data_IF_129626167045
#
_entry.id   IF_129626167045
#
_cell.length_a   1.000
_cell.length_b   1.000
_cell.length_c   1.000
_cell.angle_alpha   90.00
_cell.angle_beta   90.00
_cell.angle_gamma   90.00
#
_symmetry.space_group_name_H-M   'P 1'
#
loop_
_entity.id
_entity.type
_entity.pdbx_description
1 polymer ?
#
# COMPACT_ATOMS: atom_id res chain seq x y z
N UNK A 1 -2.09 18.52 7.54
CA UNK A 1 -2.57 17.60 5.97
C UNK A 1 -2.50 16.19 6.53
N UNK A 2 -2.83 15.28 5.36
CA UNK A 2 -2.63 14.10 5.80
C UNK A 2 -1.72 13.45 5.11
N UNK A 3 -0.78 12.03 5.78
CA UNK A 3 0.32 12.13 5.58
C UNK A 3 0.63 11.43 3.80
N UNK A 4 1.73 11.58 3.88
CA UNK A 4 1.91 11.60 1.92
C UNK A 4 1.93 9.93 1.49
N UNK A 5 2.33 9.14 2.19
CA UNK A 5 2.55 7.82 1.15
C UNK A 5 0.94 7.11 1.78
N UNK A 6 0.19 7.23 2.79
CA UNK A 6 -1.03 6.98 2.29
C UNK A 6 -2.37 7.48 1.29
N UNK A 7 -1.91 8.88 1.29
CA UNK A 7 -2.70 9.54 0.18
C UNK A 7 -2.37 8.97 -0.80
N UNK A 8 -1.00 9.04 -1.43
CA UNK A 8 -0.26 8.25 -2.55
C UNK A 8 -1.10 7.00 -3.02
N UNK A 9 -1.14 5.77 -2.02
CA UNK A 9 -1.84 4.27 -2.18
C UNK A 9 -3.24 5.07 -2.54
N UNK A 10 -4.55 5.90 -2.21
CA UNK A 10 -5.78 5.87 -2.60
C UNK A 10 -5.84 6.91 -4.12
N UNK A 11 -4.35 7.57 -4.28
CA UNK A 11 -4.74 8.38 -5.82
C UNK A 11 -4.56 7.09 -6.77
N UNK A 12 -3.52 5.94 -5.96
CA UNK A 12 -3.33 4.90 -7.23
C UNK A 12 -4.32 4.11 -7.24
N UNK A 13 -5.10 4.29 -6.38
CA UNK A 13 -6.64 3.09 -6.85
C UNK A 13 -7.34 3.92 -7.34
N UNK A 14 -7.54 5.30 -7.13
CA UNK A 14 -8.54 6.22 -7.59
C UNK A 14 -7.96 6.34 -9.05
N UNK A 15 -6.88 6.27 -9.88
CA UNK A 15 -6.52 6.56 -11.04
C UNK A 15 -6.49 5.24 -11.91
N UNK A 16 -6.52 4.01 -11.13
CA UNK A 16 -7.30 2.80 -12.27
C UNK A 16 -8.11 2.48 -12.08
N UNK A 17 -9.04 3.17 -11.46
CA UNK A 17 -10.31 3.24 -10.88
C UNK A 17 -11.03 2.31 -10.38
N UNK A 18 -10.58 2.27 -9.30
CA UNK A 18 -10.45 0.77 -8.38
C UNK A 18 -11.45 1.13 -7.05
N UNK A 19 -12.54 0.80 -7.21
CA UNK A 19 -13.59 1.23 -5.80
C UNK A 19 -13.02 0.36 -4.90
N UNK A 20 -13.28 1.06 -3.91
CA UNK A 20 -13.14 0.40 -2.26
C UNK A 20 -13.98 -0.19 -1.57
N UNK A 21 -15.25 0.71 -2.28
CA UNK A 21 -16.71 0.15 -1.41
C UNK A 21 -17.09 -1.37 -1.39
N UNK A 22 -17.47 -1.90 0.10
CA UNK A 22 -17.77 -3.07 0.34
C UNK A 22 -16.48 -4.25 0.00
N UNK A 23 -15.36 -3.55 -0.55
CA UNK A 23 -13.89 -4.35 -0.75
C UNK A 23 -13.57 -5.37 0.27
N UNK A 24 -13.49 -6.12 0.64
CA UNK A 24 -12.34 -6.80 1.85
C UNK A 24 -11.05 -6.23 2.21
N UNK A 25 -10.15 -5.46 2.04
CA UNK A 25 -8.76 -4.65 2.09
C UNK A 25 -7.85 -5.51 3.29
N UNK A 26 -6.44 -5.94 3.17
CA UNK A 26 -5.80 -5.88 4.54
C UNK A 26 -4.80 -5.13 3.70
N UNK A 27 -4.09 -4.47 5.02
CA UNK A 27 -3.22 -3.44 5.27
C UNK A 27 -2.24 -4.05 6.48
N UNK A 28 -1.25 -4.79 5.83
CA UNK A 28 -0.18 -5.12 6.31
C UNK A 28 0.98 -4.25 7.02
N UNK A 29 1.04 -4.04 7.72
CA UNK A 29 1.89 -2.88 9.01
C UNK A 29 0.88 -2.07 9.98
N UNK A 30 1.36 -1.49 10.62
CA UNK A 30 0.92 -0.48 11.96
C UNK A 30 1.52 0.39 12.68
N UNK A 31 2.54 0.92 11.53
CA UNK A 31 3.45 2.10 11.86
C UNK A 31 2.06 3.64 11.56
N UNK A 32 2.27 4.45 12.75
CA UNK A 32 1.48 5.81 12.63
C UNK A 32 1.70 6.78 11.34
N UNK A 33 2.45 6.18 10.83
CA UNK A 33 2.89 7.22 9.57
C UNK A 33 1.97 6.84 8.09
N UNK A 34 2.20 5.24 7.86
CA UNK A 34 1.49 4.54 6.55
C UNK A 34 0.57 3.59 7.23
N UNK A 35 1.16 2.41 7.89
CA UNK A 35 -0.24 1.23 8.22
C UNK A 35 -1.47 1.57 8.71
N UNK A 36 -1.68 2.40 9.68
CA UNK A 36 -2.76 3.04 10.35
C UNK A 36 -3.60 4.14 9.84
N UNK A 37 -2.54 5.41 9.01
CA UNK A 37 -3.49 6.49 8.23
C UNK A 37 -4.01 5.38 6.88
N UNK A 38 -3.10 4.64 6.16
CA UNK A 38 -4.23 4.06 5.19
C UNK A 38 -5.31 3.22 5.82
N UNK A 39 -5.49 2.56 6.35
CA UNK A 39 -6.42 1.68 7.09
C UNK A 39 -7.43 3.13 7.54
N UNK A 40 -7.19 3.90 8.39
CA UNK A 40 -8.23 5.22 7.81
C UNK A 40 -8.92 5.55 7.12
N UNK A 41 -8.15 5.77 6.06
CA UNK A 41 -8.69 6.37 4.70
C UNK A 41 -9.97 5.07 3.83
N UNK A 42 -8.90 4.26 3.96
CA UNK A 42 -9.76 3.14 3.09
C UNK A 42 -10.87 2.44 3.94
N UNK A 43 -11.17 2.74 5.49
CA UNK A 43 -12.23 2.67 6.37
C UNK A 43 -13.25 3.87 5.56
N UNK A 44 -12.81 5.20 4.96
CA UNK A 44 -13.42 6.37 4.57
C UNK A 44 -14.14 6.33 3.26
N UNK A 45 -13.69 5.35 3.10
CA UNK A 45 -13.70 4.76 1.02
C UNK A 45 -14.70 3.85 1.39
N UNK A 46 -15.14 3.64 2.41
CA UNK A 46 -16.26 2.33 2.58
C UNK A 46 -15.72 0.94 2.50
N UNK A 47 -14.44 0.59 2.45
CA UNK A 47 -14.03 -1.29 2.64
C UNK A 47 -13.93 -1.53 4.06
N UNK A 48 -13.81 -2.30 3.85
CA UNK A 48 -13.78 -3.59 5.23
C UNK A 48 -12.17 -3.44 5.45
N UNK A 49 -11.78 -3.26 6.23
CA UNK A 49 -10.24 -3.25 6.94
C UNK A 49 -10.15 -3.85 7.94
N UNK A 50 -8.75 -4.71 7.17
CA UNK A 50 -8.33 -5.67 8.70
C UNK A 50 -6.75 -5.19 8.46
N UNK A 51 -6.27 -5.04 9.75
CA UNK A 51 -4.95 -4.91 9.61
C UNK A 51 -3.80 -5.69 10.22
N UNK A 52 -3.00 -6.44 10.00
CA UNK A 52 -2.48 -7.20 9.98
C UNK A 52 -0.66 -7.18 10.26
N UNK A 53 -0.07 -7.50 11.51
CA UNK A 53 1.16 -7.12 11.76
C UNK A 53 1.78 -8.48 12.38
N UNK A 54 3.20 -8.21 12.52
CA UNK A 54 4.13 -9.53 13.27
C UNK A 54 3.63 -10.44 14.35
N UNK A 55 2.08 -9.86 14.90
CA UNK A 55 1.73 -10.92 16.11
C UNK A 55 0.44 -11.36 15.17
N UNK A 56 -0.01 -11.50 14.02
CA UNK A 56 -0.80 -11.79 13.37
C UNK A 56 -0.95 -13.34 13.43
N UNK A 57 -1.54 -14.03 14.12
CA UNK A 57 -2.01 -15.35 13.78
C UNK A 57 -1.94 -15.80 12.33
N UNK A 58 -1.87 -16.86 11.59
CA UNK A 58 -2.03 -16.99 10.17
C UNK A 58 -2.63 -16.04 8.99
N UNK A 59 -1.24 -15.43 9.41
CA UNK A 59 -1.14 -13.84 8.39
C UNK A 59 -2.08 -14.26 6.54
N UNK A 60 -0.66 -15.40 6.33
CA UNK A 60 -1.52 -15.65 4.71
C UNK A 60 -2.80 -16.03 4.25
N UNK A 61 -3.53 -16.82 5.33
CA UNK A 61 -4.91 -17.04 5.47
C UNK A 61 -5.97 -15.73 5.37
N UNK A 62 -5.66 -14.71 6.52
CA UNK A 62 -6.20 -13.33 6.43
C UNK A 62 -5.87 -12.89 4.95
N UNK A 63 -4.80 -12.71 4.51
CA UNK A 63 -4.43 -11.90 3.31
C UNK A 63 -5.11 -12.40 1.90
N UNK A 64 -5.33 -13.89 2.62
CA UNK A 64 -5.39 -14.24 0.76
C UNK A 64 -7.39 -14.15 0.88
N UNK A 65 -7.88 -13.50 1.95
CA UNK A 65 -9.37 -13.38 1.77
C UNK A 65 -9.69 -12.07 1.01
N UNK A 66 -8.52 -10.75 1.18
CA UNK A 66 -8.73 -9.71 0.64
C UNK A 66 -8.93 -10.21 -0.72
N UNK A 67 -9.69 -8.89 -1.16
CA UNK A 67 -10.01 -7.50 -2.33
C UNK A 67 -8.77 -7.28 -3.07
N UNK A 68 -8.13 -6.46 -1.99
CA UNK A 68 -6.96 -5.25 -2.14
C UNK A 68 -5.88 -5.73 -0.64
N UNK A 69 -4.85 -5.70 -1.03
CA UNK A 69 -3.63 -5.71 -0.27
C UNK A 69 -2.65 -4.73 -0.09
N UNK A 70 -2.21 -3.92 1.13
CA UNK A 70 -1.18 -2.62 0.85
C UNK A 70 -1.15 -3.12 1.94
N UNK A 71 0.60 -3.47 1.59
CA UNK A 71 1.93 -3.78 2.11
C UNK A 71 2.82 -3.04 2.50
N UNK A 72 3.26 -2.92 3.86
CA UNK A 72 3.83 -1.86 4.50
C UNK A 72 4.30 -2.43 5.83
N UNK A 73 5.18 -3.39 5.48
CA UNK A 73 5.95 -4.22 6.40
C UNK A 73 7.21 -3.94 6.63
N UNK A 74 7.99 -2.74 5.99
CA UNK A 74 9.32 -2.31 6.17
C UNK A 74 10.47 -3.90 6.46
N UNK A 75 9.96 -4.89 5.41
CA UNK A 75 11.06 -5.65 5.21
C UNK A 75 11.28 -6.24 3.83
N UNK A 76 12.16 -6.13 3.47
CA UNK A 76 12.20 -6.68 1.71
C UNK A 76 11.84 -8.48 1.86
N UNK A 77 11.06 -8.00 0.95
CA UNK A 77 10.41 -9.53 -0.14
C UNK A 77 9.43 -10.59 0.89
N UNK A 78 9.23 -9.73 2.24
CA UNK A 78 8.32 -10.30 3.33
C UNK A 78 7.17 -10.98 2.69
N UNK A 79 6.41 -10.75 1.92
CA UNK A 79 5.32 -10.90 1.42
C UNK A 79 5.67 -11.89 0.35
N UNK A 80 5.17 -13.02 0.25
CA UNK A 80 5.27 -13.92 -1.00
C UNK A 80 4.34 -14.60 -1.50
N UNK A 81 4.65 -15.39 -2.73
CA UNK A 81 2.73 -16.12 -3.23
C UNK A 81 1.97 -16.94 -2.19
N UNK A 82 2.64 -17.44 -1.03
CA UNK A 82 1.53 -17.72 -0.49
C UNK A 82 0.94 -16.99 0.54
N UNK A 83 0.97 -15.61 0.17
CA UNK A 83 0.03 -14.74 1.14
C UNK A 83 -0.83 -14.60 0.07
N UNK A 84 -0.54 -14.81 -0.50
CA UNK A 84 -1.52 -14.58 -2.16
C UNK A 84 -2.26 -15.03 -3.23
N UNK A 85 -3.21 -14.55 -3.91
CA UNK A 85 -3.73 -15.71 -5.03
C UNK A 85 -4.52 -14.65 -5.88
N UNK A 86 -5.13 -15.40 -7.36
CA UNK A 86 -5.33 -14.39 -8.34
C UNK A 86 -7.10 -13.63 -8.04
N UNK A 87 -7.11 -12.61 -8.56
CA UNK A 87 -7.59 -11.64 -8.25
C UNK A 87 -7.46 -10.66 -7.58
N UNK A 88 -6.54 -10.32 -7.06
CA UNK A 88 -6.21 -9.62 -5.80
C UNK A 88 -5.18 -8.34 -6.53
N UNK A 89 -5.55 -7.05 -5.64
CA UNK A 89 -5.08 -5.96 -6.08
C UNK A 89 -3.91 -5.62 -5.21
N UNK A 90 -2.72 -5.34 -5.42
CA UNK A 90 -1.59 -5.48 -4.39
C UNK A 90 -0.46 -4.15 -4.69
N UNK A 91 -0.86 -3.12 -3.46
CA UNK A 91 -0.19 -1.95 -3.46
C UNK A 91 0.83 -2.21 -2.34
N UNK A 92 2.56 -2.27 -3.12
CA UNK A 92 3.55 -2.57 -2.13
C UNK A 92 4.17 -1.23 -1.75
N UNK A 93 4.11 -0.48 -0.44
CA UNK A 93 4.84 0.54 -0.21
C UNK A 93 6.17 0.56 0.59
N UNK A 94 6.46 -0.43 0.75
CA UNK A 94 8.25 -0.90 1.06
C UNK A 94 9.23 -0.40 0.19
N UNK A 95 9.73 0.32 0.81
CA UNK A 95 11.17 0.59 0.24
C UNK A 95 12.21 0.02 0.97
N UNK A 96 13.22 -0.96 -0.14
CA UNK A 96 13.88 -1.71 0.77
C UNK A 96 15.46 -1.54 -0.25
N UNK A 97 16.55 -1.65 0.20
CA UNK A 97 17.43 -2.11 -0.53
C UNK A 97 17.64 -3.68 -0.49
N UNK A 98 17.79 -4.25 -1.55
CA UNK A 98 18.11 -5.84 -1.39
C UNK A 98 19.53 -6.29 -1.58
N UNK A 99 20.22 -7.25 -1.12
CA UNK A 99 21.79 -7.90 -0.98
C UNK A 99 22.20 -7.53 -2.48
N UNK A 100 21.49 -6.89 -3.95
CA UNK A 100 22.59 -6.95 -5.03
C UNK A 100 22.67 -5.42 -5.20
N UNK A 101 22.27 -4.32 -3.65
CA UNK A 101 21.98 -2.35 -3.49
C UNK A 101 20.70 -2.50 -4.32
N UNK A 102 20.47 -3.09 -5.10
CA UNK A 102 18.86 -2.99 -5.64
C UNK A 102 17.88 -2.44 -4.71
N UNK A 103 17.01 -1.38 -5.50
CA UNK A 103 15.72 -0.93 -4.73
C UNK A 103 14.74 -1.98 -4.71
N UNK A 104 13.83 -2.15 -3.95
CA UNK A 104 12.97 -3.54 -3.88
C UNK A 104 11.81 -3.22 -2.54
N UNK A 105 10.53 -3.74 -2.99
CA UNK A 105 9.86 -3.78 -1.88
C UNK A 105 9.29 -4.77 -0.83
N UNK A 106 8.53 -4.83 -0.17
CA UNK A 106 7.77 -5.43 0.74
C UNK A 106 7.27 -7.11 0.23
N UNK A 107 6.82 -7.03 -1.08
CA UNK A 107 6.55 -7.84 -1.38
C UNK A 107 7.71 -8.81 -2.41
N UNK A 108 7.72 -9.92 -2.84
CA UNK A 108 8.86 -10.92 -3.85
C UNK A 108 7.64 -10.76 -5.15
N UNK A 109 7.95 -9.23 -5.60
CA UNK A 109 7.48 -9.06 -7.00
C UNK A 109 7.42 -10.07 -8.05
N UNK A 110 8.50 -10.87 -8.21
CA UNK A 110 8.37 -11.44 -9.41
C UNK A 110 7.71 -13.09 -9.43
N UNK A 111 7.38 -13.23 -8.29
CA UNK A 111 6.08 -14.17 -7.02
C UNK A 111 4.56 -14.20 -7.97
N UNK A 112 4.86 -12.29 -7.00
CA UNK A 112 3.27 -11.96 -7.07
C UNK A 112 2.71 -11.48 -8.19
N UNK A 113 3.49 -10.76 -9.20
CA UNK A 113 3.10 -10.37 -10.25
C UNK A 113 2.74 -11.71 -11.12
N UNK A 114 2.71 -12.97 -11.09
CA UNK A 114 2.53 -14.03 -11.98
C UNK A 114 1.07 -14.57 -11.19
N UNK A 115 0.57 -14.37 -9.67
CA UNK A 115 -0.50 -14.31 -9.42
C UNK A 115 -1.51 -13.68 -8.91
N UNK A 116 -1.20 -12.38 -8.91
CA UNK A 116 -2.36 -11.51 -8.38
C UNK A 116 -2.65 -10.81 -9.81
N UNK A 117 -3.69 -9.99 -9.69
CA UNK A 117 -4.09 -9.30 -11.38
C UNK A 117 -4.09 -8.15 -11.12
N UNK A 118 -3.37 -7.82 -10.57
CA UNK A 118 -2.25 -6.14 -10.60
C UNK A 118 -1.39 -5.81 -9.07
N UNK A 119 -0.57 -5.38 -9.30
CA UNK A 119 0.51 -5.02 -8.64
C UNK A 119 1.36 -3.75 -8.61
N UNK A 120 1.90 -2.63 -7.97
CA UNK A 120 2.66 -1.53 -7.80
C UNK A 120 3.99 -2.40 -7.81
N UNK A 121 5.01 -1.52 -8.86
CA UNK A 121 6.17 -1.70 -8.58
C UNK A 121 6.70 -1.23 -7.65
N UNK A 122 7.99 -1.54 -7.30
CA UNK A 122 9.33 -0.89 -6.83
C UNK A 122 10.65 -0.92 -7.53
N UNK A 123 11.35 0.29 -8.12
CA UNK A 123 10.85 1.80 -7.84
C UNK A 123 9.27 1.84 -9.08
N UNK A 124 9.31 3.25 -9.19
CA UNK A 124 8.40 3.62 -9.91
C UNK A 124 7.11 3.22 -9.44
N UNK A 125 6.65 2.71 -8.80
CA UNK A 125 5.51 2.48 -8.22
C UNK A 125 5.03 4.06 -7.03
N UNK A 126 4.29 3.27 -5.94
CA UNK A 126 3.91 4.45 -4.84
C UNK A 126 4.79 5.31 -4.53
N UNK A 127 6.16 5.59 -4.45
CA UNK A 127 7.30 6.38 -4.16
C UNK A 127 6.97 7.78 -4.70
N UNK A 128 6.77 7.52 -6.03
CA UNK A 128 6.85 8.98 -7.48
C UNK A 128 5.59 9.53 -7.30
N UNK A 129 4.60 8.78 -6.59
CA UNK A 129 3.10 9.16 -6.46
C UNK A 129 3.51 9.86 -4.21
N UNK A 130 3.80 9.06 -3.62
CA UNK A 130 4.11 10.15 -2.60
C UNK A 130 4.95 11.40 -2.75
N UNK A 131 6.20 11.63 -3.47
CA UNK A 131 6.73 12.89 -3.71
C UNK A 131 5.85 14.04 -4.38
N UNK A 132 5.17 13.45 -4.96
CA UNK A 132 4.05 14.38 -6.06
C UNK A 132 2.72 15.10 -5.29
N UNK A 133 2.26 14.38 -4.27
CA UNK A 133 1.46 14.52 -2.88
C UNK A 133 2.40 15.53 -2.23
N UNK A 134 3.70 15.36 -1.83
CA UNK A 134 4.27 16.32 -0.91
C UNK A 134 4.18 17.83 -1.47
N UNK A 135 4.42 17.76 -2.70
CA UNK A 135 4.32 19.19 -3.68
C UNK A 135 3.28 19.70 -3.66
N UNK A 136 2.42 18.69 -3.83
CA UNK A 136 0.75 19.65 -3.48
C UNK A 136 0.70 20.65 -2.54
N UNK A 137 0.75 19.64 -1.54
CA UNK A 137 0.60 19.71 0.02
C UNK A 137 1.66 21.37 0.55
N UNK A 138 2.54 21.15 -0.21
CA UNK A 138 2.87 22.60 -0.01
C UNK A 138 2.93 23.95 -0.88
N UNK A 139 2.13 23.17 -2.01
CA UNK A 139 1.58 24.17 -2.76
C UNK A 139 0.42 24.99 -2.21
N UNK A 140 -0.47 23.96 -1.56
CA UNK A 140 -1.92 24.00 -0.52
C UNK A 140 -1.21 25.21 0.16
N UNK A 141 -0.41 24.66 1.29
CA UNK A 141 -0.09 25.60 2.27
C UNK A 141 0.26 27.26 1.95
N UNK A 142 1.18 27.25 0.89
CA UNK A 142 1.67 28.42 0.12
C UNK A 142 0.29 29.48 0.28
N UNK A 143 -0.53 28.77 -0.61
CA UNK A 143 -1.61 29.31 -1.09
C UNK A 143 -2.56 30.28 0.13
N UNK A 144 -2.83 28.93 0.82
CA UNK A 144 -3.41 28.98 2.43
C UNK A 144 -3.29 30.47 3.28
N UNK A 145 -1.91 30.14 3.36
CA UNK A 145 -1.01 31.36 4.13
C UNK A 145 -1.55 32.54 3.14
N UNK A 146 -0.88 32.83 2.35
CA UNK A 146 -1.34 33.90 1.29
C UNK A 146 -3.00 34.52 1.06
N UNK A 147 -3.61 33.92 1.96
CA UNK A 147 -5.27 34.46 2.35
C UNK A 147 -5.29 35.40 3.02
#
# INVERSE_FOLDING_TARGET
>A
YAPCTPSACMKVLEHYGIDCTGKKVVVIGRSLVVGKPAAMMLLKKNATVTVCHTRTVDMPSVVKEADIVVVAAGKAGVIDGNYLREGQIVIDVGINVNEEGKLCGDVNFEEAEKIVDAITPVPRGVGGVTTSILLEHVVDAAIAQNR
#
